data_IF_754005170287
#
_entry.id   IF_754005170287
#
_cell.length_a   1.000
_cell.length_b   1.000
_cell.length_c   1.000
_cell.angle_alpha   90.00
_cell.angle_beta   90.00
_cell.angle_gamma   90.00
#
_symmetry.space_group_name_H-M   'P 1'
#
loop_
_entity.id
_entity.type
_entity.pdbx_description
1 polymer ?
#
# COMPACT_ATOMS: atom_id res chain seq x y z
N UNK A 1 11.89 21.97 -1.16
CA UNK A 1 10.88 21.31 0.07
C UNK A 1 10.49 21.92 1.47
N UNK A 2 10.40 22.64 1.53
CA UNK A 2 9.61 24.07 2.61
C UNK A 2 8.27 23.65 2.00
N UNK A 3 7.51 23.20 0.90
CA UNK A 3 5.95 23.29 0.19
C UNK A 3 5.67 21.82 0.98
N UNK A 4 6.20 20.79 0.53
CA UNK A 4 6.01 19.43 1.03
C UNK A 4 5.16 19.12 2.40
N UNK A 5 6.13 20.28 3.37
CA UNK A 5 5.91 19.65 4.67
C UNK A 5 4.82 20.43 5.22
N UNK A 6 3.97 21.58 5.20
CA UNK A 6 2.99 21.95 5.52
C UNK A 6 1.93 20.95 5.25
N UNK A 7 2.00 20.68 4.01
CA UNK A 7 0.72 19.96 3.24
C UNK A 7 0.53 18.72 3.91
N UNK A 8 1.91 18.03 3.96
CA UNK A 8 2.03 16.94 4.41
C UNK A 8 1.52 16.86 6.44
N UNK A 9 1.66 17.78 6.89
CA UNK A 9 1.37 17.96 8.29
C UNK A 9 0.01 18.37 8.72
N UNK A 10 -1.06 18.60 7.73
CA UNK A 10 -2.41 19.07 7.26
C UNK A 10 -3.10 17.81 7.23
N UNK A 11 -2.51 17.37 6.31
CA UNK A 11 -3.16 16.17 5.42
C UNK A 11 -3.10 15.23 6.90
N UNK A 12 -1.58 14.86 7.18
CA UNK A 12 -1.65 14.03 8.36
C UNK A 12 -2.71 14.33 10.04
N UNK A 13 -2.69 15.82 10.34
CA UNK A 13 -2.97 15.57 11.05
C UNK A 13 -4.44 15.67 11.03
N UNK A 14 -5.32 15.87 9.57
CA UNK A 14 -6.84 15.80 9.05
C UNK A 14 -6.94 14.41 9.25
N UNK A 15 -6.33 13.20 9.01
CA UNK A 15 -6.20 11.87 9.25
C UNK A 15 -7.06 11.48 10.67
N UNK A 16 -6.51 12.31 11.90
CA UNK A 16 -6.61 11.43 13.11
C UNK A 16 -7.73 12.78 13.09
N UNK A 17 -8.19 13.68 12.60
CA UNK A 17 -9.07 14.52 13.37
C UNK A 17 -10.35 14.05 12.90
N UNK A 18 -10.35 12.77 12.48
CA UNK A 18 -11.61 12.21 12.17
C UNK A 18 -12.02 10.63 12.78
N UNK A 19 -12.99 10.39 13.29
CA UNK A 19 -13.11 8.79 13.55
C UNK A 19 -13.35 7.70 12.48
N UNK A 20 -12.60 8.18 11.56
CA UNK A 20 -12.78 7.08 10.24
C UNK A 20 -11.53 6.34 10.53
N UNK A 21 -10.14 7.00 10.41
CA UNK A 21 -8.57 6.86 11.24
C UNK A 21 -8.49 5.90 12.02
N UNK A 22 -9.35 6.04 13.17
CA UNK A 22 -9.44 5.04 14.29
C UNK A 22 -9.97 3.56 14.20
N UNK A 23 -11.16 3.99 13.22
CA UNK A 23 -12.22 2.71 12.53
C UNK A 23 -11.30 1.76 12.23
N UNK A 24 -10.83 2.54 10.88
CA UNK A 24 -9.83 1.96 9.83
C UNK A 24 -8.40 0.89 11.03
N UNK A 25 -7.71 1.71 11.53
CA UNK A 25 -6.43 1.02 12.71
C UNK A 25 -7.26 0.13 13.73
N UNK A 26 -8.61 0.02 13.77
CA UNK A 26 -8.89 -0.97 14.68
C UNK A 26 -9.41 -2.54 14.08
N UNK A 27 -9.87 -1.78 12.36
CA UNK A 27 -10.31 -3.12 11.49
C UNK A 27 -9.34 -3.94 11.64
N UNK A 28 -8.06 -2.96 10.72
CA UNK A 28 -6.28 -3.32 10.58
C UNK A 28 -6.05 -4.52 11.34
N UNK A 29 -6.09 -3.75 12.99
CA UNK A 29 -5.18 -4.56 14.09
C UNK A 29 -6.36 -5.71 14.48
N UNK A 30 -7.20 -5.62 14.23
CA UNK A 30 -8.47 -6.55 14.60
C UNK A 30 -8.24 -7.80 13.52
N UNK A 31 -8.40 -7.58 12.53
CA UNK A 31 -8.11 -8.71 11.26
C UNK A 31 -6.82 -9.41 11.44
N UNK A 32 -5.74 -8.41 10.99
CA UNK A 32 -4.32 -8.98 11.74
C UNK A 32 -4.42 -9.91 12.58
N UNK A 33 -4.80 -9.70 14.09
CA UNK A 33 -4.77 -10.44 14.91
C UNK A 33 -5.57 -11.72 14.78
N UNK A 34 -6.80 -11.72 13.92
CA UNK A 34 -7.85 -12.92 14.02
C UNK A 34 -6.53 -13.53 12.59
N UNK A 35 -6.57 -12.97 11.84
CA UNK A 35 -5.61 -13.89 10.35
C UNK A 35 -4.59 -14.77 11.27
N UNK A 36 -4.08 -14.06 11.93
CA UNK A 36 -2.53 -14.54 12.36
C UNK A 36 -2.81 -15.48 13.65
N UNK A 37 -3.48 -15.51 14.82
CA UNK A 37 -4.21 -16.46 15.53
C UNK A 37 -5.06 -17.20 15.48
N UNK A 38 -6.17 -16.95 14.94
CA UNK A 38 -6.99 -18.12 14.85
C UNK A 38 -7.10 -18.43 13.49
N UNK A 39 -6.83 -18.13 11.96
CA UNK A 39 -7.21 -18.35 10.78
C UNK A 39 -5.50 -19.14 10.47
N UNK A 40 -4.80 -18.50 10.89
CA UNK A 40 -2.92 -19.14 10.80
C UNK A 40 -2.74 -20.11 11.46
N UNK A 41 -3.64 -20.17 12.77
CA UNK A 41 -3.38 -21.12 13.87
C UNK A 41 -1.70 -21.14 14.36
N UNK A 42 -1.13 -19.71 14.35
CA UNK A 42 0.17 -19.44 14.61
C UNK A 42 0.42 -20.03 15.98
N UNK A 43 -0.30 -20.35 16.95
CA UNK A 43 0.36 -21.21 18.31
C UNK A 43 0.10 -23.06 17.70
N UNK A 44 -0.48 -22.87 17.26
CA UNK A 44 -0.75 -24.62 16.45
C UNK A 44 0.85 -25.32 16.22
N UNK A 45 1.29 -24.42 15.26
CA UNK A 45 2.58 -24.83 14.60
C UNK A 45 3.94 -24.96 15.25
N UNK A 46 3.47 -24.23 16.69
CA UNK A 46 4.84 -24.19 17.26
C UNK A 46 6.48 -23.43 17.06
N UNK A 47 6.10 -22.78 15.96
CA UNK A 47 6.95 -22.18 15.17
C UNK A 47 7.41 -20.71 15.75
N UNK A 48 8.18 -20.20 16.32
CA UNK A 48 8.64 -19.17 16.63
C UNK A 48 9.05 -17.86 15.18
N UNK A 49 7.73 -17.75 14.23
CA UNK A 49 8.23 -16.77 13.12
C UNK A 49 6.75 -16.08 12.62
N UNK A 50 6.71 -14.92 11.96
CA UNK A 50 6.28 -14.08 11.53
C UNK A 50 5.65 -14.37 10.37
N UNK A 51 6.00 -15.33 9.67
CA UNK A 51 5.88 -15.65 7.84
C UNK A 51 4.52 -15.79 7.85
N UNK A 52 4.00 -16.35 8.90
CA UNK A 52 2.03 -16.45 8.73
C UNK A 52 1.31 -15.18 9.07
N UNK A 53 1.84 -14.61 9.80
CA UNK A 53 1.57 -12.78 9.54
C UNK A 53 1.46 -11.67 8.54
N UNK A 54 2.97 -11.71 8.25
CA UNK A 54 2.88 -11.17 7.00
C UNK A 54 2.39 -11.44 5.61
N UNK A 55 2.37 -13.15 5.57
CA UNK A 55 1.63 -13.45 4.65
C UNK A 55 0.51 -12.97 4.35
N UNK A 56 -0.43 -12.58 5.62
CA UNK A 56 -1.78 -11.81 5.29
C UNK A 56 -1.52 -10.30 4.33
N UNK A 57 -0.54 -9.66 4.84
CA UNK A 57 -0.29 -8.25 4.64
C UNK A 57 -0.89 -7.75 2.93
N UNK A 58 -0.56 -9.06 2.11
CA UNK A 58 -0.90 -8.33 0.66
C UNK A 58 -2.22 -8.60 0.68
N UNK A 59 -3.24 -9.59 1.03
CA UNK A 59 -4.64 -9.79 0.99
C UNK A 59 -5.35 -8.83 1.56
N UNK A 60 -5.18 -8.50 3.12
CA UNK A 60 -5.07 -6.97 4.06
C UNK A 60 -5.19 -5.57 3.01
N UNK A 61 -3.87 -5.65 2.92
CA UNK A 61 -3.67 -4.36 2.16
C UNK A 61 -4.72 -4.25 0.92
N UNK A 62 -5.16 -4.77 -0.27
CA UNK A 62 -5.67 -5.00 -1.10
C UNK A 62 -6.96 -4.27 -0.69
N UNK A 63 -7.62 -4.17 0.40
CA UNK A 63 -8.89 -3.66 0.72
C UNK A 63 -8.96 -2.26 1.89
N UNK A 64 -7.78 -2.41 2.75
CA UNK A 64 -7.58 -1.45 3.54
C UNK A 64 -6.99 -0.50 3.04
N UNK A 65 -5.96 -0.53 2.17
CA UNK A 65 -5.04 0.71 1.20
C UNK A 65 -5.80 1.40 -0.08
N UNK A 66 -6.52 0.83 -0.45
CA UNK A 66 -7.71 1.18 -1.15
C UNK A 66 -8.45 2.69 -0.76
N UNK A 67 -9.10 1.56 0.73
CA UNK A 67 -10.34 2.70 1.36
C UNK A 67 -9.66 3.72 1.82
N UNK A 68 -8.38 4.13 2.16
CA UNK A 68 -7.28 5.35 2.35
C UNK A 68 -7.48 5.98 1.42
N UNK A 69 -6.47 5.26 -0.15
CA UNK A 69 -6.25 6.35 -0.96
C UNK A 69 -7.59 7.05 -1.73
N UNK A 70 -8.95 6.07 -1.67
CA UNK A 70 -10.16 6.77 -2.73
C UNK A 70 -10.23 8.16 -2.39
N UNK A 71 -10.09 8.24 -1.33
CA UNK A 71 -10.31 10.09 -0.43
C UNK A 71 -9.73 10.98 -0.92
N UNK A 72 -8.18 10.27 -1.49
CA UNK A 72 -7.22 11.55 -1.43
C UNK A 72 -7.62 12.61 -2.67
N UNK A 73 -8.52 12.73 -3.57
CA UNK A 73 -8.76 12.83 -4.44
C UNK A 73 -10.34 13.36 -5.30
N UNK A 74 -10.73 12.15 -5.01
CA UNK A 74 -12.23 12.27 -5.06
C UNK A 74 -13.15 12.33 -3.92
N UNK A 75 -12.82 12.87 -3.16
CA UNK A 75 -13.29 13.87 -1.99
C UNK A 75 -13.02 15.20 -2.06
N UNK A 76 -12.27 15.65 -2.53
CA UNK A 76 -11.75 17.31 -3.07
C UNK A 76 -12.70 17.36 -3.82
N UNK A 77 -12.89 16.57 -5.03
CA UNK A 77 -13.66 16.94 -6.19
C UNK A 77 -15.03 16.61 -5.90
N UNK A 78 -15.26 15.77 -5.36
CA UNK A 78 -16.90 16.19 -4.78
C UNK A 78 -17.42 17.02 -3.42
N UNK A 79 -16.59 17.51 -2.93
CA UNK A 79 -16.39 18.86 -1.80
C UNK A 79 -16.17 20.31 -2.93
N UNK A 80 -15.97 20.09 -4.23
CA UNK A 80 -15.95 21.10 -5.09
C UNK A 80 -14.62 22.28 -4.58
N UNK A 81 -13.79 21.61 -3.73
CA UNK A 81 -12.18 22.41 -3.28
C UNK A 81 -11.12 22.30 -3.97
N UNK A 82 -11.30 21.06 -4.73
CA UNK A 82 -10.37 21.02 -6.10
C UNK A 82 -9.52 21.94 -6.88
N UNK A 83 -10.73 22.81 -7.61
CA UNK A 83 -10.60 24.46 -7.89
C UNK A 83 -10.01 25.50 -7.10
N UNK A 84 -10.12 25.49 -5.87
CA UNK A 84 -9.54 26.17 -4.58
C UNK A 84 -8.03 25.41 -4.51
N UNK A 85 -7.46 24.08 -4.51
CA UNK A 85 -6.21 23.87 -4.19
C UNK A 85 -5.29 24.10 -5.40
N UNK A 86 -5.84 23.76 -6.83
CA UNK A 86 -4.96 24.30 -8.02
C UNK A 86 -5.05 25.68 -8.04
N UNK A 87 -5.30 27.14 -7.04
CA UNK A 87 -5.43 28.68 -7.66
C UNK A 87 -3.97 28.57 -6.77
N UNK A 88 -4.01 27.59 -5.60
CA UNK A 88 -2.97 27.94 -4.41
C UNK A 88 -1.72 28.02 -5.20
N UNK A 89 -0.69 29.30 -4.49
CA UNK A 89 0.67 28.85 -5.08
C UNK A 89 1.65 28.13 -4.50
N UNK A 90 1.56 26.62 -4.91
CA UNK A 90 1.84 25.43 -4.83
C UNK A 90 2.49 24.77 -5.73
N UNK A 91 3.07 24.31 -5.98
CA UNK A 91 3.27 23.54 -6.96
C UNK A 91 2.61 22.38 -7.23
N UNK A 92 1.94 21.78 -7.98
CA UNK A 92 1.27 20.41 -8.17
C UNK A 92 1.61 19.09 -7.44
N UNK A 93 3.03 18.91 -7.78
CA UNK A 93 3.98 17.80 -7.53
C UNK A 93 4.04 17.39 -6.26
N UNK A 94 4.22 19.33 -5.73
CA UNK A 94 4.17 19.13 -3.93
C UNK A 94 3.09 18.73 -3.17
N UNK A 95 2.40 18.58 -3.79
CA UNK A 95 0.78 18.85 -3.28
C UNK A 95 0.33 16.96 -3.16
N UNK A 96 0.80 16.71 -4.76
CA UNK A 96 0.68 14.97 -4.51
C UNK A 96 1.35 14.28 -3.68
N UNK A 97 2.12 14.95 -3.85
CA UNK A 97 3.51 14.16 -2.91
C UNK A 97 3.10 14.07 -1.40
N UNK A 98 3.07 15.21 -0.87
CA UNK A 98 2.51 15.85 0.49
C UNK A 98 1.14 15.47 0.95
N UNK A 99 0.34 14.99 -0.23
CA UNK A 99 -0.96 14.00 0.38
C UNK A 99 -0.50 12.67 0.39
N UNK A 100 0.14 11.67 -0.90
CA UNK A 100 0.75 10.46 -0.66
C UNK A 100 1.84 10.25 0.52
N UNK A 101 2.60 11.02 1.31
CA UNK A 101 3.69 10.86 1.97
C UNK A 101 2.61 10.74 3.79
N UNK A 102 1.30 11.63 3.53
CA UNK A 102 0.57 11.84 4.86
C UNK A 102 -0.30 10.61 5.09
N UNK A 103 -0.76 9.66 3.58
CA UNK A 103 -1.53 9.10 4.17
C UNK A 103 -0.47 7.28 3.85
N UNK A 104 0.76 7.46 3.38
CA UNK A 104 1.67 6.82 3.64
C UNK A 104 2.42 6.57 5.39
N UNK A 105 2.54 7.51 5.41
CA UNK A 105 2.79 7.59 7.57
C UNK A 105 1.54 7.48 8.23
N UNK A 106 0.76 7.17 7.65
CA UNK A 106 -0.72 7.07 8.28
C UNK A 106 -0.84 5.34 8.01
N UNK A 107 -0.25 4.71 6.74
CA UNK A 107 -0.36 3.37 6.98
C UNK A 107 1.17 2.39 7.54
N UNK A 108 1.64 3.27 7.57
CA UNK A 108 2.98 3.16 9.03
C UNK A 108 2.75 3.12 10.12
N UNK A 109 1.67 3.95 10.53
CA UNK A 109 1.45 3.99 12.19
C UNK A 109 0.86 2.90 11.89
N UNK A 110 -0.70 2.66 11.41
CA UNK A 110 -0.86 1.46 11.60
C UNK A 110 -0.09 0.08 11.60
N UNK A 111 0.72 0.04 10.55
CA UNK A 111 1.88 -0.78 10.64
C UNK A 111 2.70 -0.82 12.06
N UNK A 112 3.09 -0.39 12.48
CA UNK A 112 3.90 0.39 13.51
C UNK A 112 3.03 -0.09 14.68
N UNK A 113 1.76 -0.06 15.01
CA UNK A 113 0.86 -0.61 16.11
C UNK A 113 0.37 -2.13 16.50
N UNK A 114 1.50 -2.70 14.91
CA UNK A 114 1.44 -4.54 15.13
C UNK A 114 2.97 -4.83 16.16
N UNK A 115 3.70 -3.58 16.09
CA UNK A 115 4.94 -4.09 17.37
C UNK A 115 4.63 -5.15 18.36
N UNK A 116 3.33 -5.13 19.14
CA UNK A 116 2.95 -6.14 20.08
C UNK A 116 3.58 -7.47 19.73
N UNK A 117 2.94 -7.35 18.37
CA UNK A 117 2.92 -8.89 17.89
C UNK A 117 4.70 -9.46 17.53
N UNK A 118 5.66 -8.75 17.28
CA UNK A 118 6.90 -8.73 17.21
C UNK A 118 7.32 -9.14 18.73
N UNK A 119 6.94 -8.54 19.74
CA UNK A 119 7.52 -8.40 20.89
C UNK A 119 6.51 -10.18 21.12
N UNK A 120 5.65 -10.40 20.91
CA UNK A 120 4.80 -12.09 21.47
C UNK A 120 6.21 -13.28 20.55
N UNK A 121 6.07 -12.42 19.81
CA UNK A 121 7.08 -13.95 19.33
C UNK A 121 8.58 -14.08 19.78
N UNK A 122 9.35 -12.72 20.28
CA UNK A 122 10.92 -13.24 20.66
C UNK A 122 10.39 -13.40 22.46
N UNK A 123 9.25 -13.11 22.76
CA UNK A 123 8.88 -13.92 23.74
C UNK A 123 8.35 -15.34 23.87
N UNK A 124 7.89 -15.97 22.87
CA UNK A 124 7.70 -17.71 23.05
C UNK A 124 8.93 -18.38 22.01
N UNK A 125 9.56 -17.17 21.73
CA UNK A 125 11.11 -18.18 20.90
C UNK A 125 12.57 -17.23 20.73
N UNK A 126 13.09 -17.78 19.45
CA UNK A 126 14.01 -17.13 19.00
C UNK A 126 14.13 -16.90 17.53
N UNK A 127 13.10 -15.78 17.22
CA UNK A 127 13.00 -15.54 15.58
C UNK A 127 14.40 -15.28 14.94
N UNK A 128 14.05 -14.74 13.93
CA UNK A 128 15.01 -13.83 13.09
C UNK A 128 14.62 -12.71 13.29
N UNK A 129 15.09 -11.59 14.05
CA UNK A 129 14.76 -10.12 13.95
C UNK A 129 15.20 -9.49 12.32
N UNK A 130 16.41 -10.11 12.02
CA UNK A 130 16.56 -9.75 10.76
C UNK A 130 15.03 -9.79 9.93
N UNK A 131 14.79 -10.44 9.64
CA UNK A 131 13.60 -11.24 8.60
C UNK A 131 12.26 -10.58 8.85
N UNK A 132 12.37 -10.58 9.91
CA UNK A 132 11.25 -9.58 10.85
C UNK A 132 11.49 -8.65 9.91
N UNK A 133 12.09 -7.83 10.62
CA UNK A 133 12.38 -6.46 10.08
C UNK A 133 12.22 -5.86 8.88
N UNK A 134 12.82 -6.97 7.60
CA UNK A 134 13.06 -6.76 6.48
C UNK A 134 11.48 -7.24 6.23
N UNK A 135 10.39 -7.83 6.52
CA UNK A 135 9.21 -8.26 6.16
C UNK A 135 8.33 -6.60 6.54
N UNK A 136 8.48 -5.96 7.96
CA UNK A 136 8.04 -5.05 7.79
C UNK A 136 8.51 -3.38 7.22
N UNK A 137 9.56 -3.37 6.36
CA UNK A 137 10.12 -2.79 5.05
C UNK A 137 9.32 -2.87 3.90
N UNK A 138 9.03 -3.97 3.70
CA UNK A 138 9.07 -4.75 2.20
C UNK A 138 7.19 -4.70 2.71
N UNK A 139 6.73 -4.84 3.30
CA UNK A 139 5.04 -4.34 4.12
C UNK A 139 4.99 -3.14 3.75
N UNK A 140 5.64 -2.12 3.89
CA UNK A 140 5.39 -0.55 3.99
C UNK A 140 5.54 0.27 2.38
N UNK A 141 6.32 -0.68 1.67
CA UNK A 141 6.63 -0.26 0.98
C UNK A 141 5.84 -0.84 0.01
N UNK A 142 5.17 -2.07 0.40
CA UNK A 142 3.87 -2.54 -0.92
C UNK A 142 2.71 -1.75 -0.48
N UNK A 143 2.75 -1.27 0.27
CA UNK A 143 1.38 -0.28 1.21
C UNK A 143 1.62 0.93 0.42
N UNK A 144 2.91 1.77 0.25
CA UNK A 144 3.31 2.66 -0.47
C UNK A 144 2.68 2.26 -2.48
N UNK A 145 3.10 1.57 -2.72
CA UNK A 145 2.75 0.97 -4.34
C UNK A 145 1.44 0.68 -4.01
N UNK A 146 0.44 0.48 -3.64
CA UNK A 146 -0.80 0.33 -3.42
C UNK A 146 -1.80 1.46 -3.29
N UNK A 147 -1.25 2.47 -2.16
CA UNK A 147 -1.33 4.20 -2.26
C UNK A 147 -0.98 4.88 -3.44
N UNK A 148 0.29 4.55 -3.92
CA UNK A 148 0.06 5.17 -4.99
C UNK A 148 -0.63 5.11 -6.20
N UNK A 149 -0.81 4.01 -6.95
CA UNK A 149 -1.92 3.15 -7.48
C UNK A 149 -3.30 3.66 -7.32
N UNK A 150 -3.85 3.89 -6.19
CA UNK A 150 -5.34 4.37 -5.70
C UNK A 150 -5.32 5.52 -5.84
N UNK A 151 -4.23 6.69 -5.00
CA UNK A 151 -3.89 8.28 -5.54
C UNK A 151 -4.20 8.38 -6.95
N UNK A 152 -3.02 8.37 -7.50
CA UNK A 152 -3.41 7.85 -9.30
C UNK A 152 -5.18 7.94 -9.78
N UNK A 153 -5.73 6.70 -9.74
CA UNK A 153 -6.90 6.43 -9.73
C UNK A 153 -8.03 7.61 -9.16
N UNK A 154 -7.83 7.67 -7.91
CA UNK A 154 -9.06 8.83 -7.19
C UNK A 154 -8.58 10.16 -7.55
N UNK A 155 -7.55 10.50 -8.30
CA UNK A 155 -7.44 11.94 -9.20
C UNK A 155 -8.93 11.48 -10.85
N UNK A 156 -8.63 10.17 -11.04
CA UNK A 156 -9.32 10.10 -12.18
C UNK A 156 -11.11 10.44 -12.54
N UNK A 157 -12.10 10.04 -10.89
CA UNK A 157 -13.41 10.12 -10.66
C UNK A 157 -13.68 11.04 -9.33
N UNK A 158 -14.90 11.38 -9.56
CA UNK A 158 -15.09 12.28 -8.16
C UNK A 158 -16.34 11.67 -7.22
N UNK A 159 -16.17 10.21 -7.58
CA UNK A 159 -16.92 9.31 -6.63
C UNK A 159 -16.00 8.11 -6.25
N UNK A 160 -15.86 8.29 -4.77
CA UNK A 160 -14.68 7.73 -3.71
C UNK A 160 -15.21 6.05 -3.74
N UNK A 161 -16.42 5.53 -4.75
CA UNK A 161 -16.63 3.84 -4.57
C UNK A 161 -16.20 3.53 -5.58
N UNK A 162 -16.38 4.19 -7.04
CA UNK A 162 -15.93 3.83 -8.18
C UNK A 162 -14.21 3.81 -8.12
N UNK A 163 -13.56 5.23 -7.36
CA UNK A 163 -11.84 4.99 -6.73
C UNK A 163 -11.50 4.16 -6.65
N UNK A 164 -12.40 3.43 -5.44
CA UNK A 164 -11.85 2.12 -4.49
C UNK A 164 -11.96 1.15 -5.31
N UNK A 165 -13.15 0.85 -6.06
CA UNK A 165 -13.47 -0.59 -6.53
C UNK A 165 -12.24 -0.62 -7.48
N UNK A 166 -11.94 0.55 -8.46
CA UNK A 166 -11.17 0.46 -9.44
C UNK A 166 -9.45 0.06 -8.99
N UNK A 167 -9.21 1.09 -8.09
CA UNK A 167 -7.90 0.35 -7.27
C UNK A 167 -7.91 -0.98 -7.28
N UNK A 168 -8.38 -1.09 -6.06
CA UNK A 168 -8.67 -3.05 -5.74
C UNK A 168 -8.67 -4.13 -7.03
N UNK A 169 -9.62 -3.37 -8.06
CA UNK A 169 -9.38 -4.42 -9.10
C UNK A 169 -7.68 -4.12 -9.79
N UNK A 170 -7.26 -3.16 -9.53
CA UNK A 170 -6.20 -2.69 -10.11
C UNK A 170 -5.03 -3.55 -9.06
N UNK A 171 -5.19 -3.21 -7.69
CA UNK A 171 -4.32 -3.58 -7.16
C UNK A 171 -4.47 -5.17 -7.12
N UNK A 172 -5.41 -5.77 -7.19
CA UNK A 172 -5.12 -7.14 -7.52
C UNK A 172 -5.12 -8.21 -8.61
N UNK A 173 -4.95 -7.03 -9.85
CA UNK A 173 -4.15 -7.54 -10.90
C UNK A 173 -2.74 -7.61 -10.86
N UNK A 174 -2.05 -6.82 -10.00
CA UNK A 174 -0.68 -6.64 -9.91
C UNK A 174 -0.20 -7.98 -8.61
N UNK A 175 -1.11 -7.81 -7.82
CA UNK A 175 -0.82 -8.54 -6.47
C UNK A 175 -0.57 -10.28 -7.10
N UNK A 176 -1.70 -10.91 -7.94
CA UNK A 176 -1.88 -12.40 -8.16
C UNK A 176 -1.15 -12.63 -9.12
N UNK A 177 -0.69 -11.09 -10.27
CA UNK A 177 0.25 -11.76 -11.48
C UNK A 177 1.31 -12.86 -11.25
N UNK A 178 1.90 -12.70 -10.23
CA UNK A 178 2.96 -13.98 -10.30
C UNK A 178 2.49 -15.18 -9.45
N UNK A 179 1.55 -15.41 -8.90
CA UNK A 179 0.71 -16.26 -8.29
C UNK A 179 0.63 -17.39 -9.64
N UNK A 180 1.29 -18.39 -8.78
CA UNK A 180 1.35 -20.32 -9.70
C UNK A 180 -0.16 -20.61 -10.41
N UNK A 181 -1.05 -20.31 -10.11
CA UNK A 181 -2.55 -20.42 -10.77
C UNK A 181 -2.49 -19.31 -12.06
N UNK A 182 -2.35 -18.27 -11.82
CA UNK A 182 -1.98 -17.61 -12.85
C UNK A 182 -0.85 -17.26 -14.34
N UNK A 183 0.45 -17.71 -13.55
CA UNK A 183 1.13 -18.48 -14.28
C UNK A 183 1.34 -19.68 -15.19
N UNK A 184 0.98 -20.56 -14.14
CA UNK A 184 0.20 -21.90 -14.81
C UNK A 184 -0.59 -21.83 -15.88
N UNK A 185 -1.27 -21.21 -16.27
CA UNK A 185 -2.75 -20.17 -17.56
C UNK A 185 -1.42 -20.35 -18.71
N UNK A 186 -0.30 -19.45 -18.22
CA UNK A 186 -0.20 -18.89 -19.10
C UNK A 186 1.28 -19.95 -19.84
N UNK A 187 1.51 -20.71 -19.28
CA UNK A 187 2.49 -21.77 -19.14
C UNK A 187 2.13 -22.99 -20.51
N UNK A 188 0.47 -23.03 -20.66
CA UNK A 188 0.42 -23.65 -21.49
C UNK A 188 0.28 -22.97 -23.37
N UNK A 189 0.51 -21.90 -23.37
CA UNK A 189 0.97 -21.16 -24.52
C UNK A 189 1.91 -19.72 -24.94
N UNK A 190 2.44 -19.66 -23.95
CA UNK A 190 3.19 -18.30 -23.85
C UNK A 190 4.87 -18.43 -23.87
N UNK A 191 5.36 -17.67 -24.53
CA UNK A 191 6.97 -17.85 -24.31
C UNK A 191 7.23 -17.29 -22.73
N UNK A 192 8.50 -18.38 -22.60
CA UNK A 192 9.08 -17.84 -20.94
C UNK A 192 9.04 -16.31 -20.87
N UNK A 193 9.91 -15.87 -21.85
CA UNK A 193 9.95 -14.47 -21.21
C UNK A 193 8.68 -13.86 -21.03
N UNK A 194 7.46 -13.96 -21.68
CA UNK A 194 6.56 -13.46 -21.26
C UNK A 194 6.02 -13.65 -19.84
N UNK A 195 5.97 -15.26 -19.51
CA UNK A 195 6.14 -15.82 -18.10
C UNK A 195 6.54 -15.04 -17.03
N UNK A 196 7.82 -14.25 -17.28
CA UNK A 196 8.71 -13.63 -16.10
C UNK A 196 8.69 -12.41 -16.12
N UNK A 197 8.01 -11.61 -17.40
CA UNK A 197 7.79 -10.14 -17.50
C UNK A 197 6.53 -10.31 -16.40
N UNK A 198 5.27 -11.10 -16.46
CA UNK A 198 4.26 -10.81 -16.02
C UNK A 198 4.43 -10.79 -14.77
N UNK A 199 5.36 -11.76 -14.17
CA UNK A 199 6.34 -12.38 -12.46
C UNK A 199 6.61 -11.38 -12.08
N UNK A 200 7.12 -10.40 -13.03
CA UNK A 200 8.11 -9.71 -12.31
C UNK A 200 7.54 -8.18 -11.96
N UNK A 201 6.11 -7.95 -12.27
CA UNK A 201 4.79 -7.30 -12.21
C UNK A 201 4.30 -7.47 -10.70
N UNK A 202 4.33 -8.87 -10.32
CA UNK A 202 3.67 -9.09 -8.58
C UNK A 202 4.38 -8.52 -7.55
N UNK A 203 3.44 -7.68 -6.66
CA UNK A 203 3.82 -7.42 -5.44
C UNK A 203 3.77 -8.27 -4.46
N UNK A 204 3.30 -9.81 -4.60
CA UNK A 204 3.46 -10.92 -4.02
C UNK A 204 4.53 -11.23 -4.21
N UNK A 205 5.37 -11.79 -5.28
CA UNK A 205 5.98 -12.23 -5.57
C UNK A 205 7.77 -11.01 -4.75
N UNK A 206 7.50 -9.77 -5.16
CA UNK A 206 8.80 -9.26 -4.60
C UNK A 206 8.73 -9.01 -2.79
N UNK A 207 7.44 -9.34 -2.50
CA UNK A 207 6.67 -8.69 -1.54
C UNK A 207 7.47 -10.26 -0.40
N UNK A 208 7.03 -11.13 -0.95
CA UNK A 208 7.59 -12.67 -0.57
C UNK A 208 8.93 -12.97 -0.93
N UNK A 209 9.80 -12.14 -1.32
CA UNK A 209 11.42 -11.87 -1.44
C UNK A 209 12.05 -11.56 -0.10
N UNK A 210 11.31 -10.60 -0.47
CA UNK A 210 11.86 -9.66 1.07
C UNK A 210 11.47 -10.16 2.34
N UNK A 211 10.28 -10.84 2.35
CA UNK A 211 9.99 -11.48 3.91
C UNK A 211 10.63 -12.61 3.77
N UNK A 212 11.74 -13.18 3.02
CA UNK A 212 12.45 -14.67 3.15
C UNK A 212 13.76 -13.97 4.05
N UNK A 213 13.98 -12.74 4.40
CA UNK A 213 14.86 -11.93 4.94
C UNK A 213 16.35 -12.20 3.94
N UNK A 214 15.45 -11.32 2.41
CA UNK A 214 16.05 -11.08 1.68
C UNK A 214 16.35 -9.83 0.91
N UNK A 215 17.15 -8.70 1.18
CA UNK A 215 16.26 -7.17 0.63
C UNK A 215 17.12 -7.25 -0.37
N UNK A 216 16.67 -7.61 -1.72
CA UNK A 216 17.29 -7.87 -2.99
C UNK A 216 17.01 -5.78 -3.84
N UNK A 217 17.89 -5.38 -3.63
CA UNK A 217 18.11 -4.04 -4.72
C UNK A 217 16.64 -4.13 -5.67
N UNK A 218 16.66 -5.00 -6.49
CA UNK A 218 15.25 -5.10 -7.48
C UNK A 218 14.28 -4.87 -7.16
N UNK A 219 13.83 -5.75 -6.02
CA UNK A 219 12.86 -6.03 -5.35
C UNK A 219 12.32 -4.36 -4.45
N UNK A 220 13.07 -3.65 -3.82
CA UNK A 220 13.16 -2.27 -3.55
C UNK A 220 12.91 -0.91 -4.57
N UNK A 221 14.04 -1.35 -6.05
CA UNK A 221 13.79 -0.70 -6.91
C UNK A 221 12.33 -0.37 -7.62
N UNK A 222 11.97 -2.32 -7.40
CA UNK A 222 10.61 -2.24 -8.54
C UNK A 222 9.69 -1.41 -7.72
N UNK A 223 9.52 -1.07 -5.99
CA UNK A 223 8.46 -0.58 -5.87
C UNK A 223 8.55 1.30 -5.73
N UNK A 224 9.69 1.10 -5.37
CA UNK A 224 9.74 2.72 -5.71
C UNK A 224 9.97 3.58 -7.05
N UNK A 225 10.01 2.35 -7.68
CA UNK A 225 9.95 2.73 -9.37
C UNK A 225 8.44 3.09 -9.55
N UNK A 226 7.66 2.40 -9.17
CA UNK A 226 5.93 1.89 -9.28
C UNK A 226 5.43 3.25 -8.54
N UNK A 227 6.34 3.36 -7.51
CA UNK A 227 5.35 4.62 -6.73
C UNK A 227 5.52 6.10 -7.72
N UNK A 228 6.86 5.92 -7.95
CA UNK A 228 7.36 7.11 -8.65
C UNK A 228 6.29 7.33 -10.00
N UNK A 229 6.31 6.30 -10.73
CA UNK A 229 5.25 6.49 -11.92
C UNK A 229 4.29 6.86 -11.61
N UNK A 230 3.14 5.87 -10.74
CA UNK A 230 2.12 6.42 -10.47
C UNK A 230 1.57 7.78 -9.82
N UNK A 231 2.94 8.40 -9.00
CA UNK A 231 2.95 9.80 -8.52
C UNK A 231 2.82 10.85 -9.75
N UNK A 232 4.11 10.59 -10.72
CA UNK A 232 3.76 10.99 -11.87
C UNK A 232 3.13 11.03 -12.56
N UNK A 233 2.25 9.90 -12.83
CA UNK A 233 0.75 9.77 -13.51
C UNK A 233 -0.13 10.68 -13.07
N UNK A 234 -0.54 10.65 -11.78
CA UNK A 234 -1.12 11.63 -10.98
C UNK A 234 -0.62 12.69 -10.98
N UNK A 235 -0.10 13.64 -11.29
CA UNK A 235 0.61 15.39 -11.30
C UNK A 235 0.04 15.06 -12.69
N UNK A 236 0.23 14.28 -13.58
CA UNK A 236 -0.30 14.59 -15.39
C UNK A 236 -1.59 14.73 -15.84
N UNK A 237 -2.43 13.42 -14.94
CA UNK A 237 -3.90 13.74 -14.63
C UNK A 237 -4.67 15.13 -13.96
N UNK A 238 -4.07 15.76 -12.90
CA UNK A 238 -4.65 16.69 -12.46
C UNK A 238 -4.18 17.78 -13.04
N UNK A 239 -2.89 17.96 -13.70
CA UNK A 239 -2.70 19.17 -15.01
C UNK A 239 -3.45 19.28 -16.22
N UNK A 240 -3.62 17.70 -16.65
CA UNK A 240 -4.54 18.21 -17.88
C UNK A 240 -6.09 18.83 -17.27
N UNK A 241 -6.52 18.16 -16.10
CA UNK A 241 -7.85 18.44 -15.67
C UNK A 241 -8.02 20.01 -15.25
N UNK A 242 -6.85 20.62 -15.05
CA UNK A 242 -6.27 22.08 -14.68
C UNK A 242 -6.27 22.87 -15.87
N UNK A 243 -6.26 22.23 -16.76
CA UNK A 243 -6.74 23.27 -18.42
C UNK A 243 -7.65 23.14 -19.32
N UNK A 244 -8.79 22.49 -18.70
CA UNK A 244 -9.83 21.78 -18.94
C UNK A 244 -11.29 22.63 -18.68
#
# INVERSE_FOLDING_TARGET
MSQIWPIFKREFAAYFATPLAYVFIVIFLFAMGTFTFYVGHFYDNGIADLSVFFGYHPWLYLFLVPAISMRLWAEERRAGTMELLLTLPVPLWATVLGKFLAAWAFAGVALALTFPVWLTVNFLGSPDNGVILDSYIGSLLMAGGYLAIGACLSATTANQVIAFVVTVVVCFIFTISGASLVLDFFHSWAPLTLITAISSFSFLTHFQAISAGVIDLRDVIFFVSLIALFLLANVVILDLKKSG
#
